data_IF_071067063317
#
_entry.id   IF_071067063317
#
_cell.length_a   1.000
_cell.length_b   1.000
_cell.length_c   1.000
_cell.angle_alpha   90.00
_cell.angle_beta   90.00
_cell.angle_gamma   90.00
#
_symmetry.space_group_name_H-M   'P 1'
#
loop_
_entity.id
_entity.type
_entity.pdbx_description
1 polymer ?
#
# COMPACT_ATOMS: atom_id res chain seq x y z
N UNK A 1 -10.07 1.63 13.43
CA UNK A 1 -10.46 2.66 12.58
C UNK A 1 -11.59 2.29 11.03
N UNK A 2 -11.17 1.84 10.40
CA UNK A 2 -11.68 1.40 9.08
C UNK A 2 -13.04 0.66 9.27
N UNK A 3 -12.93 -0.67 10.39
CA UNK A 3 -14.18 -1.10 10.51
C UNK A 3 -15.26 -0.02 11.33
N UNK A 4 -14.55 0.40 12.21
CA UNK A 4 -15.35 1.28 13.21
C UNK A 4 -15.72 2.52 12.95
N UNK A 5 -15.40 3.25 12.36
CA UNK A 5 -15.26 4.57 11.59
C UNK A 5 -16.07 4.09 9.98
N UNK A 6 -15.73 3.47 9.86
CA UNK A 6 -16.68 3.79 7.97
C UNK A 6 -16.98 2.17 7.53
N UNK A 7 -17.29 1.26 8.56
CA UNK A 7 -17.60 0.19 8.08
C UNK A 7 -17.38 -0.39 7.19
N UNK A 8 -15.63 -0.95 6.85
CA UNK A 8 -15.15 -1.35 6.27
C UNK A 8 -14.03 -2.34 6.79
N UNK A 9 -14.34 -3.72 6.69
CA UNK A 9 -13.58 -4.80 6.91
C UNK A 9 -12.34 -4.86 5.84
N UNK A 10 -11.31 -5.24 6.83
CA UNK A 10 -9.53 -5.60 6.07
C UNK A 10 -8.87 -6.35 6.85
N UNK A 11 -7.97 -7.28 5.95
CA UNK A 11 -7.48 -8.25 6.11
C UNK A 11 -6.19 -7.82 6.46
N UNK A 12 -5.22 -8.15 7.32
CA UNK A 12 -3.87 -7.59 8.08
C UNK A 12 -2.92 -8.65 7.91
N UNK A 13 -2.01 -8.08 6.83
CA UNK A 13 -0.97 -8.95 6.35
C UNK A 13 0.23 -8.50 7.04
N UNK A 14 1.27 -9.31 7.45
CA UNK A 14 2.78 -8.60 7.55
C UNK A 14 3.71 -9.16 6.74
N UNK A 15 4.04 -8.02 5.70
CA UNK A 15 5.38 -8.11 4.91
C UNK A 15 6.42 -8.52 5.28
N UNK A 16 7.10 -9.61 6.09
CA UNK A 16 8.79 -9.24 6.67
C UNK A 16 9.80 -9.21 5.84
N UNK A 17 9.66 -9.21 4.48
CA UNK A 17 10.56 -8.73 3.12
C UNK A 17 10.05 -8.22 2.17
N UNK A 18 9.93 -7.61 2.06
CA UNK A 18 9.64 -7.23 0.73
C UNK A 18 10.59 -7.71 -0.53
N UNK A 19 11.71 -7.22 -0.22
CA UNK A 19 12.78 -8.16 -0.91
C UNK A 19 12.90 -9.47 -1.36
N UNK A 20 12.70 -10.44 -0.42
CA UNK A 20 12.83 -11.50 -0.39
C UNK A 20 11.35 -12.26 -1.67
N UNK A 21 10.52 -11.45 -1.06
CA UNK A 21 8.75 -11.68 -2.16
C UNK A 21 9.43 -11.92 -3.45
N UNK A 22 10.17 -9.93 -3.59
CA UNK A 22 10.82 -10.12 -4.93
C UNK A 22 11.23 -11.12 -5.92
N UNK A 23 12.52 -11.18 -5.39
CA UNK A 23 13.43 -12.48 -5.23
C UNK A 23 13.01 -13.61 -5.74
N UNK A 24 11.89 -14.61 -4.73
CA UNK A 24 11.35 -15.39 -4.84
C UNK A 24 10.44 -15.35 -6.86
N UNK A 25 9.97 -13.80 -6.55
CA UNK A 25 8.81 -13.77 -7.89
C UNK A 25 9.86 -14.20 -9.22
N UNK A 26 11.06 -13.00 -9.20
CA UNK A 26 11.91 -13.04 -10.46
C UNK A 26 12.36 -14.28 -10.42
N UNK A 27 12.62 -14.90 -9.81
CA UNK A 27 13.45 -17.02 -9.97
C UNK A 27 12.09 -17.52 -10.56
N UNK A 28 11.16 -17.48 -9.98
CA UNK A 28 9.60 -17.87 -11.01
C UNK A 28 9.61 -17.46 -11.93
N UNK A 29 9.34 -16.55 -12.32
CA UNK A 29 9.53 -15.76 -13.76
C UNK A 29 11.00 -16.20 -14.72
N UNK A 30 11.88 -16.52 -14.58
CA UNK A 30 12.88 -16.80 -14.91
C UNK A 30 12.79 -18.04 -15.41
N UNK A 31 12.49 -18.89 -14.03
CA UNK A 31 12.23 -20.74 -14.21
C UNK A 31 11.25 -20.51 -15.58
N UNK A 32 9.47 -20.08 -15.46
CA UNK A 32 8.96 -20.24 -16.48
C UNK A 32 9.05 -19.47 -17.63
N UNK A 33 10.06 -18.23 -18.28
CA UNK A 33 10.53 -17.95 -19.26
C UNK A 33 11.51 -18.85 -20.01
N UNK A 34 12.20 -19.77 -19.02
CA UNK A 34 12.61 -20.86 -19.49
C UNK A 34 12.01 -22.41 -19.89
N UNK A 35 11.21 -22.27 -18.95
CA UNK A 35 10.06 -23.75 -19.15
C UNK A 35 8.86 -23.62 -19.87
N UNK A 36 8.75 -23.38 -21.21
CA UNK A 36 7.16 -22.49 -22.15
C UNK A 36 6.60 -23.73 -21.99
N UNK A 37 6.65 -25.09 -22.19
CA UNK A 37 6.11 -26.50 -21.95
C UNK A 37 5.75 -26.70 -20.73
N UNK A 38 6.30 -26.30 -19.99
CA UNK A 38 5.64 -26.67 -18.36
C UNK A 38 4.69 -26.00 -17.49
N UNK A 39 3.91 -26.67 -17.06
CA UNK A 39 3.11 -25.71 -15.96
C UNK A 39 3.60 -24.85 -15.38
N UNK A 40 3.21 -23.40 -15.69
CA UNK A 40 3.62 -22.03 -14.62
C UNK A 40 3.92 -22.08 -13.43
N UNK A 41 4.75 -22.09 -12.80
CA UNK A 41 5.18 -22.01 -11.37
C UNK A 41 4.51 -20.17 -11.30
N UNK A 42 3.67 -20.45 -9.76
CA UNK A 42 3.27 -19.19 -8.99
C UNK A 42 4.28 -18.97 -8.06
N UNK A 43 4.20 -17.26 -7.84
CA UNK A 43 5.26 -16.82 -6.93
C UNK A 43 4.44 -17.02 -5.82
N UNK A 44 4.97 -16.73 -4.50
CA UNK A 44 4.61 -16.91 -3.32
C UNK A 44 3.48 -15.82 -2.89
N UNK A 45 4.15 -14.66 -3.58
CA UNK A 45 2.98 -13.74 -3.08
C UNK A 45 2.08 -13.17 -4.37
N UNK A 46 1.84 -13.94 -5.30
CA UNK A 46 0.57 -14.43 -5.97
C UNK A 46 -0.48 -15.38 -5.39
N UNK A 47 -0.11 -16.27 -4.64
CA UNK A 47 -0.37 -17.73 -4.08
C UNK A 47 -0.62 -16.91 -2.91
N UNK A 48 -0.42 -16.13 -2.21
CA UNK A 48 -0.92 -15.26 -0.89
C UNK A 48 -1.84 -13.94 -0.84
N UNK A 49 -1.72 -13.87 -2.05
CA UNK A 49 -3.26 -12.87 -2.36
C UNK A 49 -3.97 -13.40 -3.25
N UNK A 50 -3.81 -14.25 -3.92
CA UNK A 50 -4.86 -15.21 -4.48
C UNK A 50 -6.16 -15.05 -4.21
N UNK A 51 -7.58 -14.62 -4.67
CA UNK A 51 -8.72 -14.55 -4.40
C UNK A 51 -8.72 -13.24 -3.31
N UNK A 52 -8.04 -13.17 -2.50
CA UNK A 52 -8.09 -11.92 -1.77
C UNK A 52 -8.67 -10.80 -2.30
N UNK A 53 -10.09 -10.00 -2.06
CA UNK A 53 -10.71 -9.11 -3.07
C UNK A 53 -10.68 -7.33 -2.67
N UNK A 54 -10.60 -6.75 -2.92
CA UNK A 54 -10.86 -5.46 -3.44
C UNK A 54 -9.41 -4.55 -2.96
N UNK A 55 -9.18 -3.70 -2.69
CA UNK A 55 -7.65 -2.86 -2.70
C UNK A 55 -6.90 -3.52 -1.92
N UNK A 56 -5.59 -3.28 -2.27
CA UNK A 56 -4.43 -3.13 -0.97
C UNK A 56 -3.74 -1.84 -0.52
N UNK A 57 -3.57 -1.76 0.12
CA UNK A 57 -2.36 -0.07 0.91
C UNK A 57 -1.35 -1.01 1.81
N UNK A 58 0.16 -1.02 1.03
CA UNK A 58 1.15 -1.27 1.75
C UNK A 58 1.61 0.05 2.26
N UNK A 59 2.00 0.28 3.57
CA UNK A 59 2.63 1.44 4.36
C UNK A 59 4.31 0.65 5.39
N UNK A 60 5.12 0.99 4.95
CA UNK A 60 6.15 1.03 5.41
C UNK A 60 6.93 2.70 5.79
N UNK A 61 8.02 1.94 7.13
CA UNK A 61 8.69 3.08 7.57
C UNK A 61 10.25 3.57 6.72
N UNK A 62 9.90 2.92 5.33
CA UNK A 62 11.08 3.05 3.80
C UNK A 62 10.42 4.10 2.78
N UNK A 63 11.30 4.28 1.69
CA UNK A 63 10.60 4.70 0.53
C UNK A 63 9.28 4.36 -0.06
N UNK A 64 8.42 4.56 -0.71
CA UNK A 64 7.16 3.71 -1.38
C UNK A 64 7.49 2.71 -2.45
N UNK A 65 9.10 3.05 -3.12
CA UNK A 65 9.36 2.04 -3.72
C UNK A 65 9.93 0.61 -3.21
N UNK A 66 10.15 0.56 -1.81
CA UNK A 66 10.20 -0.80 -0.91
C UNK A 66 8.89 -1.67 -1.71
N UNK A 67 7.51 -1.00 -1.06
CA UNK A 67 6.01 -1.75 -1.25
C UNK A 67 6.19 -1.99 -3.03
N UNK A 68 6.69 -1.30 -3.82
CA UNK A 68 6.46 -1.40 -5.00
C UNK A 68 6.96 -2.82 -5.63
N UNK A 69 8.27 -2.87 -4.89
CA UNK A 69 9.12 -3.91 -5.40
C UNK A 69 8.16 -5.21 -5.89
N UNK A 70 7.11 -5.76 -5.72
CA UNK A 70 5.94 -6.51 -5.68
C UNK A 70 5.00 -6.24 -6.98
N UNK A 71 4.64 -5.15 -7.05
CA UNK A 71 3.68 -4.73 -7.51
C UNK A 71 3.30 -5.33 -8.76
N UNK A 72 4.52 -5.97 -10.16
CA UNK A 72 4.20 -6.60 -10.91
C UNK A 72 3.10 -7.64 -10.38
N UNK A 73 3.49 -8.82 -9.72
CA UNK A 73 2.25 -9.66 -9.42
C UNK A 73 1.29 -9.54 -8.40
N UNK A 74 1.08 -8.30 -8.37
CA UNK A 74 0.02 -8.19 -7.58
C UNK A 74 -1.32 -7.30 -8.46
N UNK A 75 -2.02 -8.08 -8.61
CA UNK A 75 -3.71 -7.90 -9.66
C UNK A 75 -4.65 -7.10 -9.37
N UNK A 76 -4.78 -6.64 -7.89
CA UNK A 76 -5.28 -5.89 -7.24
C UNK A 76 -4.74 -4.21 -7.89
N UNK A 77 -5.70 -3.46 -7.09
CA UNK A 77 -5.17 -2.12 -6.86
C UNK A 77 -4.33 -1.90 -5.76
N UNK A 78 -2.93 -1.79 -5.61
CA UNK A 78 -1.91 -1.37 -4.81
C UNK A 78 -1.78 0.04 -4.84
N UNK A 79 -1.72 0.63 -3.28
CA UNK A 79 -1.35 2.04 -3.03
C UNK A 79 -0.36 1.87 -2.03
N UNK A 80 0.86 2.25 -2.25
CA UNK A 80 2.24 2.36 -1.56
C UNK A 80 2.09 3.49 -0.58
N UNK A 81 2.53 3.31 0.71
CA UNK A 81 2.91 4.75 1.41
C UNK A 81 4.06 4.30 2.10
N UNK A 82 4.76 5.29 2.30
CA UNK A 82 6.29 5.49 2.42
C UNK A 82 6.82 6.55 2.61
N UNK A 83 7.71 6.69 3.14
CA UNK A 83 8.39 7.87 4.07
C UNK A 83 10.11 8.45 3.32
N UNK A 84 9.46 8.70 2.13
CA UNK A 84 10.31 9.56 1.01
C UNK A 84 9.90 10.94 0.91
N UNK A 85 11.25 11.52 1.29
CA UNK A 85 11.91 12.82 1.25
C UNK A 85 12.78 12.49 2.57
N UNK A 86 13.75 13.86 3.00
CA UNK A 86 14.32 13.84 3.87
C UNK A 86 14.20 13.67 5.59
N UNK A 87 14.74 13.30 6.32
CA UNK A 87 14.62 12.58 7.63
C UNK A 87 14.85 14.33 8.72
N UNK A 88 13.83 14.48 9.25
CA UNK A 88 13.25 15.41 10.05
C UNK A 88 13.71 15.39 11.50
N UNK A 89 13.93 16.26 12.53
CA UNK A 89 13.95 15.80 14.10
C UNK A 89 12.91 16.18 14.30
N UNK A 90 11.61 14.98 15.17
CA UNK A 90 10.61 14.97 15.58
C UNK A 90 10.16 14.11 16.44
N UNK A 91 8.86 13.59 17.25
CA UNK A 91 8.21 12.54 17.57
C UNK A 91 8.08 11.80 16.79
N UNK A 92 8.11 10.29 16.47
CA UNK A 92 7.34 9.57 15.87
C UNK A 92 6.24 9.90 15.30
N UNK A 93 4.99 9.83 16.48
CA UNK A 93 3.77 10.47 15.81
C UNK A 93 3.92 11.61 14.98
N UNK A 94 4.75 12.64 15.17
CA UNK A 94 4.93 13.89 14.23
C UNK A 94 5.17 13.36 12.75
N UNK A 95 6.08 12.47 12.79
CA UNK A 95 6.91 12.10 11.47
C UNK A 95 5.86 11.23 10.91
N UNK A 96 5.30 10.38 11.56
CA UNK A 96 4.68 8.98 10.83
C UNK A 96 3.18 10.35 10.30
N UNK A 97 2.56 11.18 10.63
CA UNK A 97 1.81 11.49 10.45
C UNK A 97 2.59 12.81 9.01
N UNK A 98 3.64 13.34 9.14
CA UNK A 98 4.87 14.30 8.34
C UNK A 98 4.48 13.06 6.78
N UNK A 99 5.21 12.13 7.36
CA UNK A 99 5.55 11.19 5.93
C UNK A 99 4.46 10.95 5.27
N UNK A 100 3.05 10.38 5.74
CA UNK A 100 1.96 9.78 5.52
C UNK A 100 1.74 8.57 5.65
N UNK A 101 2.09 8.07 6.87
CA UNK A 101 2.10 6.30 6.95
C UNK A 101 1.63 6.36 8.47
N UNK A 102 0.84 7.29 9.05
CA UNK A 102 0.29 6.56 10.48
C UNK A 102 -1.13 6.32 9.79
N UNK A 103 -1.84 5.85 10.93
CA UNK A 103 -3.08 4.94 10.93
C UNK A 103 -4.16 6.18 10.30
N UNK A 104 -4.34 7.32 10.11
CA UNK A 104 -4.86 8.16 9.35
C UNK A 104 -4.73 8.50 7.88
N UNK A 105 -3.42 8.14 7.40
CA UNK A 105 -3.19 8.35 6.43
C UNK A 105 -3.54 6.71 5.64
N UNK A 106 -3.21 5.61 5.75
CA UNK A 106 -3.46 4.43 5.73
C UNK A 106 -5.33 4.43 5.00
N UNK A 107 -5.88 5.25 6.57
CA UNK A 107 -7.49 4.79 6.20
C UNK A 107 -7.96 5.16 5.31
N UNK A 108 -7.33 6.98 4.54
CA UNK A 108 -7.80 7.72 4.04
C UNK A 108 -7.35 7.19 2.48
N UNK A 109 -5.94 6.61 2.13
CA UNK A 109 -5.64 5.48 1.43
C UNK A 109 -6.58 4.70 0.99
N UNK A 110 -7.30 3.78 2.11
CA UNK A 110 -8.16 2.98 1.59
C UNK A 110 -9.49 2.87 1.15
N UNK A 111 -10.07 4.33 1.87
CA UNK A 111 -11.09 4.79 0.91
C UNK A 111 -11.06 5.29 -0.38
N UNK A 112 -9.43 6.13 -0.42
CA UNK A 112 -9.64 6.36 -2.30
C UNK A 112 -9.70 5.17 -2.60
N UNK A 113 -8.86 3.94 -2.88
CA UNK A 113 -8.41 2.93 -3.55
C UNK A 113 -10.02 2.56 -3.51
N UNK A 114 -10.71 1.98 -2.60
CA UNK A 114 -12.28 2.10 -2.74
C UNK A 114 -13.10 2.83 -3.46
N UNK A 115 -12.80 3.92 -3.72
CA UNK A 115 -13.67 5.24 -4.52
C UNK A 115 -13.08 5.04 -6.37
N UNK A 116 -11.89 4.45 -6.10
CA UNK A 116 -11.37 4.52 -7.09
C UNK A 116 -12.38 3.12 -7.99
N UNK A 117 -12.27 2.14 -7.41
CA UNK A 117 -13.07 1.23 -7.73
C UNK A 117 -14.41 0.83 -7.62
N UNK A 118 -14.78 2.43 -7.80
CA UNK A 118 -16.71 2.48 -7.38
C UNK A 118 -17.54 1.83 -6.52
N UNK A 119 -16.53 1.56 -5.17
CA UNK A 119 -17.27 1.02 -4.11
C UNK A 119 -18.17 1.87 -3.10
N UNK A 120 -17.36 3.30 -3.35
CA UNK A 120 -18.19 4.59 -1.97
C UNK A 120 -17.96 5.76 -3.09
N UNK A 121 -18.26 6.98 -3.35
CA UNK A 121 -18.37 7.82 -3.85
C UNK A 121 -17.20 8.91 -3.40
N UNK A 122 -17.01 9.22 -4.14
CA UNK A 122 -14.82 10.40 -4.03
C UNK A 122 -15.93 11.49 -2.67
N UNK A 123 -17.08 11.87 -2.63
CA UNK A 123 -17.36 13.21 -1.40
C UNK A 123 -17.00 11.97 -0.07
N UNK A 124 -17.12 10.87 -0.18
CA UNK A 124 -17.25 9.93 1.54
C UNK A 124 -15.57 9.96 1.48
N UNK A 125 -14.71 10.38 0.34
CA UNK A 125 -13.25 10.00 0.77
C UNK A 125 -12.87 11.57 1.50
N UNK A 126 -13.19 12.73 0.73
CA UNK A 126 -13.13 13.99 0.95
C UNK A 126 -13.50 13.96 2.66
N UNK A 127 -14.74 13.69 3.10
CA UNK A 127 -15.21 13.90 4.22
C UNK A 127 -14.53 13.19 5.35
N UNK A 128 -13.63 11.68 4.73
CA UNK A 128 -12.49 11.41 5.31
C UNK A 128 -11.24 12.19 6.02
N UNK A 129 -10.75 12.26 4.62
CA UNK A 129 -9.65 13.45 5.06
C UNK A 129 -9.67 14.36 6.39
N UNK A 130 -11.21 15.15 5.54
CA UNK A 130 -11.40 16.26 7.04
C UNK A 130 -12.01 15.45 8.40
N UNK A 131 -12.32 14.41 8.39
CA UNK A 131 -12.33 13.56 9.92
C UNK A 131 -11.48 12.99 10.65
N UNK A 132 -10.40 13.17 9.58
CA UNK A 132 -8.72 12.12 9.93
C UNK A 132 -8.38 13.27 10.04
N UNK A 133 -8.42 14.93 10.17
CA UNK A 133 -7.64 15.91 9.77
C UNK A 133 -6.41 16.17 9.09
N UNK A 134 -6.55 15.08 7.92
CA UNK A 134 -5.75 15.40 6.83
C UNK A 134 -5.25 16.55 5.84
N UNK A 135 -4.30 17.44 6.48
CA UNK A 135 -4.31 18.81 5.47
C UNK A 135 -4.31 17.77 3.91
N UNK A 136 -4.78 18.52 2.99
CA UNK A 136 -4.84 17.89 1.50
C UNK A 136 -3.48 18.95 0.63
N UNK A 137 -3.52 19.96 1.25
CA UNK A 137 -2.69 21.23 0.77
C UNK A 137 -1.36 21.07 1.31
N UNK A 138 -1.04 20.34 1.50
CA UNK A 138 0.09 20.15 2.74
C UNK A 138 1.63 20.02 1.42
N UNK A 139 2.92 20.37 1.58
CA UNK A 139 3.74 19.71 0.85
C UNK A 139 4.21 18.44 1.01
N UNK A 140 4.26 17.95 -0.29
CA UNK A 140 4.39 16.66 -0.47
C UNK A 140 5.98 16.45 0.13
N UNK A 141 5.68 15.60 1.01
CA UNK A 141 7.10 14.89 2.19
C UNK A 141 8.36 14.87 1.50
N UNK A 142 8.42 14.59 0.43
CA UNK A 142 9.87 14.18 -1.08
C UNK A 142 10.38 15.81 -1.27
N UNK A 143 9.31 17.03 -1.53
CA UNK A 143 9.87 18.41 -1.51
C UNK A 143 9.48 19.03 -0.48
N UNK A 144 9.33 18.90 0.76
CA UNK A 144 9.44 19.43 1.81
C UNK A 144 10.63 19.99 2.23
N UNK A 145 11.00 20.97 1.94
CA UNK A 145 12.60 21.88 2.92
C UNK A 145 12.19 21.82 4.26
#
# INVERSE_FOLDING_TARGET
MLAERFDIAADVWSAPSYQQLRNEALSVDRWNRLHPEETPRKPYVVQALEGVPGPIVAATDYLKAVPDLIRPWVTQRFISLGTDGFGRSDTREALRRFFEVDAESIAAAALYALSQEGKIPPSEVSRAIKDLGIDPEKPDPLFAN
#
